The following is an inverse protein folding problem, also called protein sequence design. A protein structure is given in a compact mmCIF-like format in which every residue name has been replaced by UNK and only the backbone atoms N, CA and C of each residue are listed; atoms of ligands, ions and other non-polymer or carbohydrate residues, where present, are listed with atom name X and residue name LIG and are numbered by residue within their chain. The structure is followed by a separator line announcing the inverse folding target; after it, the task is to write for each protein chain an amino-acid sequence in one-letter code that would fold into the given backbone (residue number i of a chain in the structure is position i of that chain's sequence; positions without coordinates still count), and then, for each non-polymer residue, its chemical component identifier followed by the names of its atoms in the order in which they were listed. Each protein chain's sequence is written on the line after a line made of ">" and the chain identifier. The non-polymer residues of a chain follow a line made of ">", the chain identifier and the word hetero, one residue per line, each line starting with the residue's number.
data_IF_911638465521
#
_entry.id   IF_911638465521
#
_cell.length_a   1.000
_cell.length_b   1.000
_cell.length_c   1.000
_cell.angle_alpha   90.00
_cell.angle_beta   90.00
_cell.angle_gamma   90.00
#
_symmetry.space_group_name_H-M   'P 1'
#
loop_
_entity.id
_entity.type
_entity.pdbx_description
1 polymer ?
#
# COMPACT_ATOMS: atom_id res chain seq x y z
N UNK A 1 -22.95 -7.88 -47.46
CA UNK A 1 -23.81 -9.17 -47.98
C UNK A 1 -22.52 -10.16 -48.50
N UNK A 2 -22.88 -11.52 -48.68
CA UNK A 2 -21.71 -12.33 -49.18
C UNK A 2 -21.59 -13.00 -50.30
N UNK A 3 -21.18 -13.35 -51.17
CA UNK A 3 -20.88 -14.18 -52.38
C UNK A 3 -20.08 -15.27 -52.40
N UNK A 4 -20.92 -16.66 -52.21
CA UNK A 4 -20.15 -17.91 -52.48
C UNK A 4 -20.32 -18.45 -53.64
N UNK A 5 -19.01 -18.83 -53.61
CA UNK A 5 -18.79 -19.66 -55.35
C UNK A 5 -17.86 -21.19 -55.12
N UNK A 6 -18.60 -22.03 -55.89
CA UNK A 6 -17.95 -23.77 -55.77
C UNK A 6 -18.70 -24.07 -56.78
N UNK A 7 -17.76 -25.05 -57.88
CA UNK A 7 -18.00 -25.55 -58.72
C UNK A 7 -18.64 -24.98 -60.02
N UNK A 8 -18.28 -23.58 -60.75
CA UNK A 8 -19.25 -22.70 -61.20
C UNK A 8 -20.68 -22.15 -61.14
N UNK A 9 -21.31 -22.72 -59.67
CA UNK A 9 -22.34 -22.24 -58.91
C UNK A 9 -22.33 -21.05 -58.02
N UNK A 10 -23.11 -20.15 -58.19
CA UNK A 10 -22.50 -18.97 -56.94
C UNK A 10 -24.10 -18.51 -56.44
N UNK A 11 -23.65 -18.51 -54.91
CA UNK A 11 -25.01 -18.16 -54.34
C UNK A 11 -24.90 -16.98 -53.25
N UNK A 12 -26.09 -15.76 -53.21
CA UNK A 12 -26.02 -14.56 -51.98
C UNK A 12 -26.71 -15.02 -51.07
N UNK A 13 -26.18 -14.65 -49.72
CA UNK A 13 -26.23 -14.58 -48.48
C UNK A 13 -26.01 -12.74 -48.04
N UNK A 14 -27.55 -12.73 -47.10
CA UNK A 14 -27.15 -11.53 -46.70
C UNK A 14 -27.05 -12.06 -45.17
N UNK A 15 -25.86 -11.19 -44.52
CA UNK A 15 -25.45 -11.18 -42.84
C UNK A 15 -25.49 -10.34 -42.36
N UNK A 16 -26.46 -10.59 -41.11
CA UNK A 16 -26.68 -9.05 -40.24
C UNK A 16 -25.50 -8.66 -40.00
N UNK A 17 -26.42 -7.25 -39.23
CA UNK A 17 -24.93 -6.59 -38.52
C UNK A 17 -24.63 -6.81 -37.99
N UNK A 18 -23.13 -7.01 -37.23
CA UNK A 18 -21.85 -7.93 -36.18
C UNK A 18 -21.84 -9.25 -37.06
N UNK A 19 -22.11 -10.01 -38.46
CA UNK A 19 -21.79 -11.24 -38.34
C UNK A 19 -22.79 -12.13 -38.02
N UNK A 20 -23.31 -13.15 -38.54
CA UNK A 20 -24.19 -14.31 -38.14
C UNK A 20 -24.14 -15.95 -38.80
N UNK A 21 -24.83 -16.64 -38.70
CA UNK A 21 -25.34 -17.50 -39.37
C UNK A 21 -26.33 -17.37 -41.00
N UNK A 22 -26.19 -17.99 -41.87
CA UNK A 22 -26.47 -17.58 -43.13
C UNK A 22 -26.90 -19.33 -43.72
N UNK A 23 -27.81 -19.40 -44.11
CA UNK A 23 -28.12 -20.58 -45.19
C UNK A 23 -28.30 -20.16 -46.35
N UNK A 24 -27.49 -21.35 -47.51
CA UNK A 24 -28.33 -21.55 -48.57
C UNK A 24 -27.95 -22.93 -49.70
N UNK A 25 -28.44 -22.46 -50.58
CA UNK A 25 -28.73 -23.72 -51.43
C UNK A 25 -27.31 -24.80 -51.41
N UNK A 26 -26.80 -25.95 -51.33
CA UNK A 26 -25.63 -26.52 -51.59
C UNK A 26 -24.85 -26.54 -52.75
N UNK A 27 -23.92 -26.54 -52.80
CA UNK A 27 -22.53 -25.80 -53.84
C UNK A 27 -22.00 -27.22 -53.21
N UNK A 28 -21.15 -27.49 -54.53
CA UNK A 28 -20.44 -28.46 -54.87
C UNK A 28 -18.99 -28.26 -55.32
N UNK A 29 -17.96 -28.23 -54.88
CA UNK A 29 -16.92 -27.86 -55.44
C UNK A 29 -15.40 -28.63 -54.06
N UNK A 30 -14.26 -28.24 -54.86
CA UNK A 30 -13.21 -28.56 -53.91
C UNK A 30 -12.38 -26.98 -53.83
N UNK A 31 -13.10 -25.95 -54.13
CA UNK A 31 -12.67 -24.65 -54.13
C UNK A 31 -13.66 -23.84 -53.67
N UNK A 32 -14.20 -23.18 -52.89
CA UNK A 32 -15.06 -22.43 -52.65
C UNK A 32 -14.30 -20.69 -52.46
N UNK A 33 -14.98 -19.67 -52.93
CA UNK A 33 -14.62 -18.38 -52.82
C UNK A 33 -15.52 -17.68 -52.01
N UNK A 34 -15.36 -17.17 -50.75
CA UNK A 34 -16.28 -16.03 -50.22
C UNK A 34 -15.86 -15.22 -50.47
N UNK A 35 -16.86 -13.81 -51.44
CA UNK A 35 -16.33 -12.77 -51.46
C UNK A 35 -17.47 -11.81 -50.45
N UNK A 36 -17.01 -11.04 -49.59
CA UNK A 36 -17.59 -10.09 -48.60
C UNK A 36 -18.02 -8.72 -49.35
N UNK A 37 -19.26 -7.98 -49.28
CA UNK A 37 -19.22 -6.54 -49.70
C UNK A 37 -19.13 -6.22 -48.46
N UNK A 38 -18.33 -4.92 -48.42
CA UNK A 38 -18.82 -3.60 -47.88
C UNK A 38 -20.71 -3.28 -47.51
N UNK A 39 -20.99 -3.09 -46.41
CA UNK A 39 -22.13 -2.22 -46.35
C UNK A 39 -21.91 -0.76 -46.01
N UNK A 40 -21.94 -0.18 -47.61
CA UNK A 40 -22.12 1.24 -47.36
C UNK A 40 -21.02 1.83 -48.24
N UNK A 41 -20.88 2.98 -49.02
CA UNK A 41 -19.59 3.72 -49.44
C UNK A 41 -18.83 4.89 -48.51
N UNK A 42 -19.09 4.50 -46.90
CA UNK A 42 -18.19 5.20 -46.05
C UNK A 42 -16.93 4.62 -45.98
N UNK A 43 -15.77 5.02 -46.19
CA UNK A 43 -14.52 5.39 -46.24
C UNK A 43 -13.99 4.31 -44.93
N UNK A 44 -14.49 4.84 -44.01
CA UNK A 44 -14.26 5.28 -42.44
C UNK A 44 -13.96 3.62 -41.78
N UNK A 45 -14.63 2.46 -42.56
CA UNK A 45 -14.31 1.21 -42.24
C UNK A 45 -14.00 0.12 -42.77
N UNK A 46 -12.75 -0.94 -42.30
CA UNK A 46 -12.37 -2.20 -42.90
C UNK A 46 -13.10 -3.36 -42.59
N UNK A 47 -13.47 -4.00 -43.37
CA UNK A 47 -14.22 -5.02 -43.07
C UNK A 47 -12.98 -6.39 -42.70
N UNK A 48 -13.37 -6.51 -41.00
CA UNK A 48 -12.55 -7.79 -40.44
C UNK A 48 -13.32 -9.15 -40.13
N UNK A 49 -12.79 -10.48 -40.67
CA UNK A 49 -13.67 -11.37 -40.27
C UNK A 49 -12.88 -12.42 -39.43
N UNK A 50 -13.40 -12.98 -38.48
CA UNK A 50 -13.01 -12.76 -37.02
C UNK A 50 -13.26 -14.26 -37.52
N UNK A 51 -13.98 -14.94 -37.99
CA UNK A 51 -13.58 -16.93 -38.30
C UNK A 51 -14.92 -17.17 -38.65
N UNK A 52 -14.58 -17.80 -40.14
CA UNK A 52 -15.67 -18.84 -41.19
C UNK A 52 -15.61 -20.12 -41.16
N UNK A 53 -17.13 -20.26 -40.47
CA UNK A 53 -17.26 -21.96 -40.34
C UNK A 53 -18.65 -22.36 -41.32
N UNK A 54 -18.21 -23.65 -42.04
CA UNK A 54 -18.90 -24.32 -43.28
C UNK A 54 -19.69 -25.34 -42.33
N UNK A 55 -20.65 -25.41 -42.37
CA UNK A 55 -21.40 -26.62 -41.23
C UNK A 55 -21.20 -28.01 -41.48
N UNK A 56 -20.86 -28.10 -43.18
CA UNK A 56 -20.90 -29.03 -43.76
C UNK A 56 -19.76 -29.46 -45.04
N UNK A 57 -18.61 -28.35 -44.35
CA UNK A 57 -17.18 -28.65 -44.49
C UNK A 57 -16.49 -28.04 -42.98
N UNK A 58 -15.00 -28.78 -43.28
CA UNK A 58 -14.10 -28.38 -42.47
C UNK A 58 -12.73 -27.79 -43.47
N UNK A 59 -13.32 -26.05 -43.00
CA UNK A 59 -12.26 -24.97 -43.71
C UNK A 59 -11.13 -25.13 -43.21
N UNK A 60 -10.88 -25.32 -41.66
CA UNK A 60 -10.11 -25.03 -40.89
C UNK A 60 -9.04 -26.14 -39.82
N UNK A 61 -8.28 -26.52 -39.89
CA UNK A 61 -7.39 -27.32 -39.19
C UNK A 61 -7.43 -26.36 -37.65
N UNK A 62 -7.76 -27.21 -36.61
CA UNK A 62 -7.32 -26.39 -35.18
C UNK A 62 -5.85 -26.46 -35.10
N UNK A 63 -5.13 -25.00 -34.63
CA UNK A 63 -3.93 -24.99 -34.72
C UNK A 63 -3.61 -25.47 -33.24
N UNK A 64 -2.90 -26.80 -33.51
CA UNK A 64 -2.50 -27.68 -32.09
C UNK A 64 -0.82 -26.47 -31.55
N UNK A 65 -1.30 -26.04 -30.83
CA UNK A 65 -0.39 -25.22 -29.89
C UNK A 65 0.59 -25.72 -29.33
N UNK A 66 0.13 -27.16 -29.20
CA UNK A 66 1.60 -27.88 -28.58
C UNK A 66 2.06 -28.60 -29.36
N UNK A 67 2.09 -28.39 -30.74
CA UNK A 67 2.60 -29.08 -31.93
C UNK A 67 4.44 -28.80 -31.81
N UNK A 68 5.18 -29.07 -32.20
CA UNK A 68 6.74 -28.89 -32.30
C UNK A 68 7.10 -28.21 -33.32
N UNK A 69 7.65 -26.84 -33.27
CA UNK A 69 8.41 -25.82 -34.22
C UNK A 69 9.93 -25.56 -34.06
N UNK A 70 10.57 -24.56 -34.96
CA UNK A 70 11.51 -23.77 -34.59
C UNK A 70 12.43 -23.98 -35.60
N UNK A 71 13.84 -24.04 -35.74
CA UNK A 71 14.37 -24.22 -37.38
C UNK A 71 15.57 -25.16 -37.05
N UNK A 72 16.08 -26.13 -38.31
CA UNK A 72 16.66 -26.95 -38.05
C UNK A 72 18.28 -26.53 -38.02
N UNK A 73 19.33 -27.11 -37.89
CA UNK A 73 20.45 -26.58 -37.21
C UNK A 73 21.30 -26.12 -39.09
N UNK A 74 21.37 -24.52 -38.41
CA UNK A 74 22.18 -24.01 -39.77
C UNK A 74 20.88 -22.53 -39.59
N UNK A 75 19.69 -22.87 -39.47
CA UNK A 75 19.03 -21.66 -39.51
C UNK A 75 18.40 -21.60 -38.41
N UNK A 76 19.09 -21.14 -37.46
CA UNK A 76 18.72 -20.68 -36.41
C UNK A 76 19.42 -19.18 -36.54
N UNK A 77 19.54 -18.32 -35.31
CA UNK A 77 20.08 -17.44 -35.01
C UNK A 77 21.64 -17.52 -34.91
N UNK A 78 22.53 -17.48 -35.75
CA UNK A 78 24.16 -17.18 -35.52
C UNK A 78 25.00 -17.25 -34.42
N UNK A 79 25.09 -17.63 -33.64
CA UNK A 79 26.45 -17.62 -32.84
C UNK A 79 27.82 -17.39 -32.97
N UNK A 80 28.18 -16.34 -32.42
CA UNK A 80 29.36 -15.90 -33.30
C UNK A 80 30.60 -16.28 -31.79
N UNK A 81 31.15 -16.70 -31.85
CA UNK A 81 32.29 -17.03 -30.39
C UNK A 81 33.53 -16.30 -31.37
N UNK A 82 34.43 -15.32 -30.85
CA UNK A 82 35.77 -15.26 -30.89
C UNK A 82 35.92 -14.90 -32.54
N UNK A 83 34.92 -14.64 -33.42
CA UNK A 83 34.64 -14.38 -34.82
C UNK A 83 34.65 -15.42 -35.42
N UNK A 84 34.57 -16.89 -34.79
CA UNK A 84 33.95 -18.33 -34.83
C UNK A 84 32.42 -18.30 -35.06
N UNK A 85 32.16 -18.59 -36.00
CA UNK A 85 30.34 -18.73 -36.29
C UNK A 85 29.78 -20.26 -36.16
N UNK A 86 29.13 -20.50 -35.21
CA UNK A 86 28.53 -21.46 -34.69
C UNK A 86 27.19 -21.38 -35.13
N UNK A 87 26.68 -22.23 -35.91
CA UNK A 87 25.20 -22.71 -36.61
C UNK A 87 24.48 -23.12 -35.41
N UNK A 88 23.12 -22.75 -35.46
CA UNK A 88 22.44 -23.44 -33.91
C UNK A 88 21.12 -23.82 -34.91
N UNK A 89 20.05 -24.27 -33.93
CA UNK A 89 18.87 -24.80 -34.05
C UNK A 89 17.95 -24.09 -33.10
N UNK A 90 16.73 -24.10 -33.53
CA UNK A 90 15.99 -23.76 -32.54
C UNK A 90 14.52 -24.58 -32.54
N UNK A 91 14.35 -24.79 -31.27
CA UNK A 91 13.18 -25.87 -30.98
C UNK A 91 12.10 -24.97 -29.97
N UNK A 92 10.97 -24.92 -30.02
CA UNK A 92 10.00 -25.35 -29.53
C UNK A 92 8.25 -25.43 -29.52
N UNK A 93 7.48 -24.74 -29.33
CA UNK A 93 6.29 -25.20 -29.59
C UNK A 93 5.37 -23.98 -30.20
N UNK A 94 4.42 -24.41 -31.56
CA UNK A 94 3.42 -23.75 -32.06
C UNK A 94 2.92 -22.34 -31.15
N UNK A 95 2.34 -22.65 -30.35
CA UNK A 95 2.08 -21.73 -29.45
C UNK A 95 2.98 -21.10 -28.91
N UNK A 96 4.04 -20.66 -28.54
CA UNK A 96 5.36 -20.37 -28.60
C UNK A 96 5.22 -18.59 -29.61
N UNK A 97 5.12 -19.54 -30.99
CA UNK A 97 5.39 -18.55 -32.00
C UNK A 97 4.34 -17.87 -31.79
N UNK A 98 2.92 -18.51 -31.59
CA UNK A 98 1.99 -17.46 -31.97
C UNK A 98 1.93 -16.23 -30.65
N UNK A 99 2.24 -16.88 -30.07
CA UNK A 99 2.24 -15.77 -27.88
C UNK A 99 3.43 -15.11 -28.17
N UNK A 100 4.19 -15.08 -29.29
CA UNK A 100 5.60 -14.29 -29.14
C UNK A 100 6.47 -14.70 -28.10
N UNK A 101 5.94 -16.00 -27.49
CA UNK A 101 7.11 -16.53 -26.33
C UNK A 101 8.39 -16.79 -26.67
N UNK A 102 9.03 -16.98 -25.85
CA UNK A 102 10.98 -17.99 -26.15
C UNK A 102 10.52 -18.92 -26.78
N UNK A 103 11.73 -19.49 -27.63
CA UNK A 103 11.99 -20.45 -28.04
C UNK A 103 13.71 -21.03 -27.40
N UNK A 104 14.06 -22.01 -27.62
CA UNK A 104 15.39 -22.57 -27.25
C UNK A 104 15.91 -22.66 -28.41
N UNK A 105 17.04 -21.74 -28.15
CA UNK A 105 18.63 -21.97 -28.94
C UNK A 105 19.42 -23.08 -28.95
N UNK A 106 19.92 -23.90 -29.26
CA UNK A 106 21.09 -24.61 -29.28
C UNK A 106 21.81 -24.82 -30.29
N UNK A 107 23.40 -24.69 -30.02
CA UNK A 107 24.18 -24.76 -31.16
C UNK A 107 24.24 -26.27 -31.10
N UNK A 108 24.56 -26.18 -33.06
CA UNK A 108 24.86 -27.45 -33.55
C UNK A 108 26.33 -27.91 -33.28
N UNK A 109 26.17 -29.26 -33.27
CA UNK A 109 27.62 -30.10 -33.59
C UNK A 109 28.23 -29.98 -32.64
N UNK A 110 28.51 -29.16 -31.70
CA UNK A 110 28.42 -29.29 -30.12
C UNK A 110 27.65 -29.50 -29.45
N UNK A 111 27.53 -30.60 -28.26
CA UNK A 111 26.52 -31.11 -27.18
C UNK A 111 26.55 -29.83 -26.48
N UNK A 112 26.20 -28.65 -26.84
CA UNK A 112 25.81 -27.44 -26.41
C UNK A 112 26.82 -26.79 -25.18
N UNK A 113 27.67 -27.14 -25.37
CA UNK A 113 29.28 -26.93 -24.77
C UNK A 113 30.40 -26.04 -25.80
N UNK A 114 30.85 -25.06 -25.33
CA UNK A 114 31.97 -24.53 -25.79
C UNK A 114 33.18 -24.17 -25.29
N UNK A 115 33.92 -24.20 -25.42
CA UNK A 115 35.44 -24.16 -24.65
C UNK A 115 35.71 -22.79 -24.80
N UNK A 116 36.22 -22.17 -23.92
CA UNK A 116 36.61 -20.77 -23.76
C UNK A 116 37.63 -21.12 -22.71
N UNK A 117 38.92 -19.98 -23.20
CA UNK A 117 40.01 -20.29 -22.45
C UNK A 117 40.03 -19.80 -21.65
N UNK A 118 41.12 -18.73 -20.68
CA UNK A 118 41.22 -17.89 -19.97
C UNK A 118 41.60 -16.70 -20.52
N UNK A 119 40.82 -15.45 -20.68
CA UNK A 119 41.33 -14.49 -21.11
C UNK A 119 39.43 -13.50 -21.70
N UNK A 120 39.70 -12.95 -22.57
CA UNK A 120 38.34 -11.78 -22.56
C UNK A 120 38.23 -12.27 -23.90
N UNK A 121 36.41 -12.64 -24.37
CA UNK A 121 36.01 -12.81 -25.27
C UNK A 121 34.82 -12.87 -25.72
N UNK A 122 34.80 -12.50 -27.07
CA UNK A 122 33.45 -12.08 -27.83
C UNK A 122 32.22 -12.72 -27.85
N UNK A 123 31.29 -12.83 -27.54
CA UNK A 123 30.37 -13.99 -27.57
C UNK A 123 28.97 -12.84 -28.02
N UNK A 124 28.09 -13.10 -29.80
CA UNK A 124 27.40 -12.76 -30.39
C UNK A 124 26.52 -13.19 -30.69
N UNK A 125 25.19 -13.65 -30.36
CA UNK A 125 24.21 -14.01 -31.05
C UNK A 125 23.51 -13.26 -31.92
N UNK A 126 23.34 -13.57 -33.29
CA UNK A 126 22.66 -12.65 -34.06
C UNK A 126 21.65 -12.91 -34.65
N UNK A 127 20.66 -11.64 -34.71
CA UNK A 127 19.20 -11.87 -35.02
C UNK A 127 19.45 -12.33 -36.57
N UNK A 128 18.14 -12.71 -36.73
CA UNK A 128 17.80 -12.56 -38.29
C UNK A 128 16.28 -12.45 -38.70
N UNK A 129 15.60 -12.45 -39.53
CA UNK A 129 14.49 -12.15 -39.85
C UNK A 129 12.91 -13.35 -39.25
N UNK A 130 13.40 -14.02 -38.59
CA UNK A 130 12.55 -14.98 -37.85
C UNK A 130 12.40 -14.90 -36.56
N UNK A 131 13.78 -14.50 -36.19
CA UNK A 131 14.21 -14.61 -34.53
C UNK A 131 15.28 -13.44 -34.29
N UNK A 132 14.70 -13.25 -32.95
CA UNK A 132 15.55 -12.24 -32.24
C UNK A 132 15.90 -12.74 -30.79
N UNK A 133 17.33 -12.68 -30.60
CA UNK A 133 18.18 -12.80 -29.74
C UNK A 133 17.55 -11.88 -28.16
N UNK A 134 16.93 -12.49 -27.00
CA UNK A 134 16.32 -12.06 -26.02
C UNK A 134 16.93 -12.04 -24.72
N UNK A 135 17.97 -13.33 -24.85
CA UNK A 135 18.71 -13.69 -23.73
C UNK A 135 19.59 -14.60 -24.55
N UNK A 136 20.76 -14.84 -23.80
CA UNK A 136 21.89 -15.26 -23.55
C UNK A 136 22.50 -15.98 -22.14
N UNK A 137 22.80 -16.75 -21.88
CA UNK A 137 23.15 -17.29 -21.07
C UNK A 137 24.28 -18.30 -20.91
N UNK A 138 25.62 -17.92 -20.03
CA UNK A 138 26.65 -18.54 -20.07
C UNK A 138 26.83 -19.44 -19.00
N UNK A 139 26.42 -20.85 -18.94
CA UNK A 139 26.73 -21.18 -17.72
C UNK A 139 27.77 -22.74 -17.46
N UNK A 140 28.76 -22.89 -16.68
CA UNK A 140 29.70 -23.56 -16.18
C UNK A 140 28.88 -25.35 -16.47
N UNK A 141 29.65 -25.70 -16.96
CA UNK A 141 29.46 -26.99 -16.91
C UNK A 141 29.78 -27.84 -15.97
N UNK A 142 30.71 -27.29 -15.06
CA UNK A 142 30.60 -28.01 -13.19
C UNK A 142 29.65 -27.24 -13.06
N UNK A 143 28.49 -28.05 -12.88
CA UNK A 143 27.45 -28.05 -11.86
C UNK A 143 28.02 -28.02 -10.48
N UNK A 144 27.76 -26.72 -9.87
CA UNK A 144 27.92 -26.30 -8.38
C UNK A 144 27.32 -27.73 -7.48
N UNK A 145 27.73 -28.11 -6.56
CA UNK A 145 26.84 -29.17 -5.89
C UNK A 145 26.21 -28.60 -5.11
N UNK A 146 25.10 -29.78 -5.20
CA UNK A 146 23.55 -29.01 -4.87
C UNK A 146 23.90 -28.60 -2.94
N UNK A 147 23.62 -26.80 -3.22
CA UNK A 147 23.63 -26.80 -1.90
C UNK A 147 22.86 -27.29 -0.42
N UNK A 148 22.90 -28.59 0.17
CA UNK A 148 21.71 -28.86 1.07
C UNK A 148 21.22 -27.67 1.87
N UNK A 149 20.07 -27.57 2.47
CA UNK A 149 19.94 -26.63 3.64
C UNK A 149 20.76 -26.54 4.51
N UNK A 150 21.90 -25.75 5.25
CA UNK A 150 22.65 -26.11 6.23
C UNK A 150 22.07 -26.09 7.42
N UNK A 151 21.01 -25.54 7.56
CA UNK A 151 20.31 -25.33 8.97
C UNK A 151 18.98 -25.31 9.32
N UNK A 152 18.55 -26.40 10.37
CA UNK A 152 16.96 -25.38 10.77
C UNK A 152 16.92 -24.12 11.67
N UNK A 153 15.80 -23.06 11.15
CA UNK A 153 14.97 -22.50 11.64
C UNK A 153 14.13 -22.32 11.80
N UNK A 154 13.89 -22.22 13.32
CA UNK A 154 12.50 -21.98 13.70
C UNK A 154 12.09 -20.49 14.36
N UNK A 155 11.02 -19.96 13.83
CA UNK A 155 10.91 -18.54 14.56
C UNK A 155 9.99 -18.42 15.83
N UNK A 156 10.40 -18.19 16.88
CA UNK A 156 10.09 -18.25 18.46
C UNK A 156 9.14 -17.41 18.53
N UNK A 157 9.18 -15.83 18.03
CA UNK A 157 8.46 -14.89 18.60
C UNK A 157 8.64 -14.22 17.27
N UNK A 158 7.82 -13.22 17.14
CA UNK A 158 7.50 -12.12 16.10
C UNK A 158 6.58 -10.71 16.41
N UNK A 159 7.33 -9.86 15.89
CA UNK A 159 6.16 -8.61 16.23
C UNK A 159 7.32 -7.56 15.31
N UNK A 160 6.59 -6.29 15.38
CA UNK A 160 6.61 -5.63 13.69
C UNK A 160 8.25 -4.72 14.67
N UNK A 161 8.72 -5.36 15.98
CA UNK A 161 10.10 -4.30 15.79
C UNK A 161 11.25 -5.50 16.91
N UNK A 162 10.86 -6.63 17.01
CA UNK A 162 11.61 -7.93 17.40
C UNK A 162 10.79 -9.33 16.86
N UNK A 163 12.11 -9.50 16.73
CA UNK A 163 12.00 -11.63 16.37
C UNK A 163 12.79 -11.98 16.76
N UNK A 164 12.18 -13.29 17.43
CA UNK A 164 13.25 -14.14 17.84
C UNK A 164 13.06 -15.32 17.09
N UNK A 165 14.39 -15.50 16.63
CA UNK A 165 15.02 -16.84 15.88
C UNK A 165 16.10 -18.05 15.88
N UNK A 166 15.64 -19.25 16.09
CA UNK A 166 16.16 -19.96 16.99
C UNK A 166 17.19 -20.80 15.31
N UNK A 167 18.08 -20.56 15.56
CA UNK A 167 19.35 -20.95 14.29
C UNK A 167 20.04 -22.50 14.79
N UNK A 168 19.66 -23.83 14.01
CA UNK A 168 20.27 -25.13 14.18
C UNK A 168 22.04 -24.91 13.81
N UNK A 169 22.78 -25.55 14.18
CA UNK A 169 24.21 -25.87 13.79
C UNK A 169 24.61 -26.28 12.54
N UNK A 170 25.21 -25.87 11.86
CA UNK A 170 25.40 -26.21 10.39
C UNK A 170 26.79 -25.32 9.98
N UNK A 171 26.51 -25.45 8.90
CA UNK A 171 28.02 -24.68 7.90
C UNK A 171 27.66 -23.22 7.66
N UNK A 172 28.59 -22.14 7.62
CA UNK A 172 28.31 -20.49 7.44
C UNK A 172 26.82 -20.46 6.34
N UNK A 173 25.75 -19.49 7.11
CA UNK A 173 24.67 -19.52 6.18
C UNK A 173 24.29 -18.08 6.65
N UNK A 174 23.46 -17.52 5.52
CA UNK A 174 22.65 -16.04 5.43
C UNK A 174 21.17 -16.28 6.31
N UNK A 175 20.89 -15.55 7.19
CA UNK A 175 20.01 -15.34 8.19
C UNK A 175 19.32 -14.28 6.83
N UNK A 176 17.89 -14.56 5.80
CA UNK A 176 17.71 -13.73 5.19
C UNK A 176 15.89 -13.65 6.03
N UNK A 177 15.89 -12.16 5.98
CA UNK A 177 14.28 -11.35 6.43
C UNK A 177 13.58 -10.75 5.46
N UNK A 178 12.93 -11.33 4.69
CA UNK A 178 12.08 -10.76 2.99
C UNK A 178 10.99 -9.71 3.93
N UNK A 179 12.27 -8.24 3.81
CA UNK A 179 11.90 -7.05 4.12
C UNK A 179 13.24 -6.25 3.21
N UNK A 180 12.74 -4.88 2.96
CA UNK A 180 13.48 -4.29 2.89
C UNK A 180 14.21 -3.68 3.65
N UNK A 181 16.16 -3.71 2.70
CA UNK A 181 16.92 -3.62 3.94
C UNK A 181 16.53 -2.12 4.98
N UNK A 182 16.81 -1.95 5.75
CA UNK A 182 17.19 -1.04 6.57
C UNK A 182 17.62 -1.28 7.82
N UNK A 183 18.92 -0.14 7.76
CA UNK A 183 20.48 -0.01 9.18
C UNK A 183 19.98 0.06 10.63
N UNK A 184 18.73 0.39 10.79
CA UNK A 184 17.70 0.06 12.28
C UNK A 184 18.03 -1.20 12.39
N UNK A 185 18.01 -2.50 11.20
CA UNK A 185 17.47 -3.89 12.37
C UNK A 185 18.75 -4.10 12.79
N UNK A 186 18.81 -4.50 13.89
CA UNK A 186 20.51 -5.57 13.99
C UNK A 186 20.04 -7.08 14.73
N UNK A 187 20.70 -7.55 14.30
CA UNK A 187 20.73 -9.49 14.75
C UNK A 187 21.73 -9.31 15.80
N UNK A 188 21.29 -10.03 17.05
CA UNK A 188 22.08 -10.62 18.27
C UNK A 188 22.08 -11.77 18.29
N UNK A 189 22.88 -12.18 19.01
CA UNK A 189 23.32 -13.86 19.31
C UNK A 189 23.97 -14.33 20.63
N UNK A 190 24.01 -14.62 21.89
CA UNK A 190 24.70 -14.55 23.14
C UNK A 190 25.57 -12.99 23.01
N UNK A 191 24.92 -11.91 22.57
CA UNK A 191 25.71 -10.66 22.91
C UNK A 191 26.20 -9.82 21.64
N UNK A 192 26.73 -10.88 21.40
CA UNK A 192 26.99 -10.87 19.57
C UNK A 192 26.25 -10.22 18.73
N UNK A 193 26.58 -9.04 18.16
CA UNK A 193 26.27 -8.66 17.14
C UNK A 193 26.59 -9.58 15.34
N UNK A 194 25.70 -9.63 14.81
CA UNK A 194 25.81 -10.24 13.73
C UNK A 194 26.18 -9.42 12.08
N UNK A 195 27.04 -9.50 10.89
CA UNK A 195 27.54 -8.44 10.14
C UNK A 195 25.78 -8.64 9.13
N UNK A 196 25.07 -7.27 9.37
CA UNK A 196 24.10 -7.28 8.52
C UNK A 196 24.68 -7.43 6.73
N UNK A 197 23.88 -7.86 5.81
CA UNK A 197 23.89 -7.57 4.44
C UNK A 197 22.64 -7.63 3.65
N UNK A 198 22.85 -7.36 2.68
CA UNK A 198 21.55 -7.13 1.54
C UNK A 198 21.55 -8.58 0.83
N UNK A 199 20.46 -9.33 1.14
CA UNK A 199 20.32 -10.46 0.26
C UNK A 199 19.43 -10.27 -1.27
N UNK A 200 19.87 -10.81 -2.37
CA UNK A 200 18.95 -10.59 -3.39
C UNK A 200 19.59 -8.92 -3.91
N UNK A 201 19.91 -7.67 -3.59
CA UNK A 201 20.08 -6.49 -4.07
C UNK A 201 19.01 -6.06 -3.24
N UNK A 202 18.19 -6.63 -2.21
CA UNK A 202 17.06 -5.78 -2.04
C UNK A 202 16.68 -6.18 -0.50
N UNK A 203 17.03 -7.71 0.10
CA UNK A 203 16.27 -7.62 1.15
C UNK A 203 17.12 -7.39 2.56
N UNK A 204 16.48 -7.38 3.63
CA UNK A 204 17.37 -7.68 5.06
C UNK A 204 18.14 -9.21 5.44
N UNK A 205 19.25 -9.06 5.35
CA UNK A 205 20.05 -10.60 6.07
C UNK A 205 21.14 -10.41 6.99
N UNK A 206 21.52 -11.14 7.61
CA UNK A 206 22.69 -11.29 8.53
C UNK A 206 23.52 -12.80 8.13
N UNK A 207 25.15 -12.51 7.96
CA UNK A 207 25.65 -13.63 8.08
C UNK A 207 25.73 -14.37 9.64
N UNK A 208 25.20 -15.98 9.59
CA UNK A 208 25.42 -16.91 10.52
C UNK A 208 26.64 -17.82 10.19
N UNK A 209 28.14 -17.27 11.29
CA UNK A 209 28.94 -18.19 10.92
C UNK A 209 28.53 -19.66 11.84
N UNK A 210 29.55 -20.27 11.24
CA UNK A 210 29.38 -21.70 12.14
C UNK A 210 29.76 -22.08 13.23
N UNK A 211 30.01 -21.01 13.83
CA UNK A 211 30.49 -20.83 15.63
C UNK A 211 28.89 -20.58 15.90
N UNK A 212 27.72 -19.95 15.57
CA UNK A 212 26.88 -19.67 15.95
C UNK A 212 25.69 -20.53 15.57
N UNK A 213 25.20 -21.15 16.78
CA UNK A 213 23.70 -21.51 16.84
C UNK A 213 23.38 -21.04 17.98
N UNK A 214 21.66 -21.60 17.91
CA UNK A 214 20.98 -20.67 19.35
C UNK A 214 19.88 -19.88 19.15
N UNK A 215 19.23 -19.21 19.69
CA UNK A 215 18.24 -17.85 20.06
C UNK A 215 18.88 -16.59 19.00
N UNK A 216 18.81 -16.21 18.12
CA UNK A 216 19.04 -14.79 17.12
C UNK A 216 18.10 -13.91 17.40
N UNK A 217 18.29 -13.03 18.37
CA UNK A 217 17.46 -11.85 18.24
C UNK A 217 17.44 -10.53 17.34
N UNK A 218 16.73 -10.29 16.45
CA UNK A 218 16.20 -9.39 15.33
C UNK A 218 15.60 -8.38 16.36
N UNK A 219 16.26 -6.66 16.48
CA UNK A 219 15.67 -5.94 16.62
C UNK A 219 15.92 -4.65 16.08
N UNK A 220 14.79 -4.23 16.28
CA UNK A 220 15.04 -2.06 15.51
C UNK A 220 15.01 -1.54 16.80
N UNK A 221 16.19 -1.21 16.49
CA UNK A 221 16.73 -0.38 17.53
C UNK A 221 16.08 0.78 17.74
N UNK A 222 15.93 1.20 16.65
CA UNK A 222 15.44 2.72 16.88
C UNK A 222 13.66 3.06 17.73
N UNK A 223 13.19 2.14 17.58
CA UNK A 223 12.21 2.00 18.18
C UNK A 223 11.92 2.56 20.00
N UNK A 224 13.27 2.29 20.46
CA UNK A 224 12.81 2.62 21.73
C UNK A 224 13.47 4.10 22.16
N UNK A 225 14.32 4.47 21.27
CA UNK A 225 14.29 6.13 21.53
C UNK A 225 12.98 6.65 20.93
N UNK A 226 12.67 6.56 19.98
CA UNK A 226 10.98 7.00 19.46
C UNK A 226 10.57 7.37 20.25
N UNK A 227 9.75 5.92 21.15
CA UNK A 227 9.24 5.91 21.90
C UNK A 227 9.55 6.86 23.28
N UNK A 228 10.70 6.80 23.74
CA UNK A 228 11.06 7.94 24.84
C UNK A 228 10.61 9.21 24.19
N UNK A 229 11.22 9.61 23.01
CA UNK A 229 11.02 10.60 22.95
C UNK A 229 9.26 11.51 22.56
N UNK A 230 8.62 10.02 22.17
CA UNK A 230 7.23 10.50 21.87
C UNK A 230 6.40 10.85 23.15
N UNK A 231 6.63 10.10 23.89
CA UNK A 231 6.40 9.88 25.59
C UNK A 231 6.99 11.12 26.27
N UNK A 232 8.05 11.71 25.83
CA UNK A 232 8.54 12.90 26.82
C UNK A 232 7.84 14.03 25.81
N UNK A 233 7.67 14.02 24.70
CA UNK A 233 7.02 14.93 23.80
C UNK A 233 5.47 15.20 24.44
N UNK A 234 4.60 14.15 24.57
CA UNK A 234 3.26 14.39 25.42
C UNK A 234 3.46 14.74 26.67
N UNK A 235 4.25 14.62 27.36
CA UNK A 235 4.18 14.90 28.50
C UNK A 235 5.04 16.79 28.57
N UNK A 236 5.24 16.94 27.45
CA UNK A 236 6.08 18.31 28.09
C UNK A 236 4.60 19.28 26.88
N UNK A 237 4.00 18.39 26.23
CA UNK A 237 2.54 19.33 25.57
C UNK A 237 1.85 19.25 27.25
N UNK A 238 1.13 18.25 27.20
CA UNK A 238 1.03 18.38 29.10
C UNK A 238 1.23 19.43 29.95
N UNK A 239 2.16 19.50 30.35
CA UNK A 239 2.52 20.74 31.34
C UNK A 239 2.51 22.07 30.37
N UNK A 240 2.80 22.03 29.29
CA UNK A 240 2.40 23.54 28.63
C UNK A 240 0.75 23.57 28.81
N UNK A 241 -0.48 23.02 28.39
CA UNK A 241 -1.45 22.89 28.64
C UNK A 241 -2.04 23.60 29.84
N UNK A 242 -1.19 22.97 31.04
CA UNK A 242 -1.42 22.59 32.51
C UNK A 242 -0.82 24.14 33.21
N UNK A 243 0.48 24.75 32.33
CA UNK A 243 0.28 25.91 32.24
C UNK A 243 -0.37 27.03 32.10
N UNK A 244 -0.70 26.69 30.49
CA UNK A 244 -1.62 28.17 30.30
C UNK A 244 -3.12 27.87 30.73
N UNK A 245 -3.78 27.34 31.12
CA UNK A 245 -5.09 26.98 32.06
C UNK A 245 -4.69 27.78 33.46
N UNK A 246 -3.36 27.21 33.81
CA UNK A 246 -2.54 28.48 35.47
C UNK A 246 -2.35 29.93 35.28
N UNK A 247 -2.02 30.38 33.63
CA UNK A 247 -1.77 31.62 33.44
C UNK A 247 -2.95 31.83 32.97
N UNK A 248 -3.96 31.50 32.69
CA UNK A 248 -5.34 31.94 32.30
C UNK A 248 -6.18 32.16 33.75
N UNK A 249 -6.08 31.67 34.46
CA UNK A 249 -6.79 31.61 35.87
C UNK A 249 -5.65 32.75 36.62
N UNK A 250 -4.91 32.68 36.22
CA UNK A 250 -4.04 34.05 37.51
C UNK A 250 -4.29 35.38 36.81
N UNK A 251 -4.40 35.53 35.50
CA UNK A 251 -4.33 36.70 34.26
C UNK A 251 -6.22 37.40 34.71
N UNK A 252 -7.07 36.15 34.86
CA UNK A 252 -8.43 36.77 35.32
C UNK A 252 -8.27 37.50 36.74
N UNK A 253 -7.51 37.23 37.12
CA UNK A 253 -7.38 37.71 39.13
C UNK A 253 -6.91 38.46 39.16
N UNK A 254 -6.21 39.60 38.27
CA UNK A 254 -6.48 40.46 38.76
C UNK A 254 -7.39 41.84 38.80
N UNK A 255 -7.96 42.06 39.60
CA UNK A 255 -8.53 43.37 39.95
C UNK A 255 -8.59 44.21 38.84
N UNK A 256 -9.88 44.51 38.30
CA UNK A 256 -9.29 46.09 37.21
C UNK A 256 -9.10 46.83 38.49
N UNK A 257 -7.79 47.37 38.68
CA UNK A 257 -7.75 48.99 39.40
C UNK A 257 -8.86 49.97 38.88
N UNK A 258 -9.70 49.98 40.38
CA UNK A 258 -10.48 50.84 39.78
C UNK A 258 -9.95 52.07 40.34
N UNK A 259 -10.34 53.24 39.19
CA UNK A 259 -10.13 54.78 39.06
C UNK A 259 -11.24 54.97 39.93
N UNK A 260 -10.51 56.18 40.97
CA UNK A 260 -11.55 56.58 41.75
C UNK A 260 -11.77 57.56 41.15
N UNK A 261 -12.98 57.99 40.42
CA UNK A 261 -13.46 59.08 40.02
C UNK A 261 -14.68 59.47 40.42
N UNK A 262 -15.19 60.54 41.44
CA UNK A 262 -16.22 60.57 42.09
C UNK A 262 -16.98 61.49 41.41
N UNK A 263 -18.57 60.75 41.17
CA UNK A 263 -19.77 61.03 40.08
C UNK A 263 -20.83 60.30 40.70
N UNK A 264 -21.66 61.37 41.45
CA UNK A 264 -22.72 61.15 41.35
C UNK A 264 -23.56 60.31 40.63
N UNK A 265 -24.24 59.16 41.30
CA UNK A 265 -25.43 58.78 40.03
C UNK A 265 -26.55 58.08 40.74
N UNK A 266 -27.62 58.65 40.11
CA UNK A 266 -28.74 58.30 41.26
C UNK A 266 -29.09 56.49 40.90
N UNK A 267 -29.64 55.89 41.81
CA UNK A 267 -29.95 54.82 41.67
C UNK A 267 -31.35 54.78 41.11
N UNK A 268 -31.67 53.76 39.56
CA UNK A 268 -33.06 53.57 39.55
C UNK A 268 -33.49 51.74 40.21
N UNK A 269 -34.22 51.96 40.78
CA UNK A 269 -35.20 50.81 41.49
C UNK A 269 -35.83 50.08 39.99
N UNK A 270 -34.82 48.81 39.90
CA UNK A 270 -35.08 47.75 39.01
C UNK A 270 -36.00 46.83 39.58
N UNK A 271 -37.29 46.63 39.08
CA UNK A 271 -38.44 45.65 39.50
C UNK A 271 -37.99 43.95 38.91
N UNK A 272 -39.01 43.53 39.52
CA UNK A 272 -38.49 42.12 39.07
C UNK A 272 -38.52 41.09 37.69
N UNK A 273 -38.41 41.75 37.00
CA UNK A 273 -38.51 41.23 35.66
C UNK A 273 -37.00 40.45 35.42
N UNK A 274 -36.21 40.90 35.88
CA UNK A 274 -34.75 40.54 35.44
C UNK A 274 -34.14 39.03 35.60
N UNK A 275 -35.10 38.41 36.84
CA UNK A 275 -34.85 36.99 37.04
C UNK A 275 -35.06 35.83 35.72
N UNK A 276 -36.27 36.37 35.10
CA UNK A 276 -37.04 35.18 34.13
C UNK A 276 -35.92 35.43 33.01
N UNK A 277 -35.28 36.42 32.64
CA UNK A 277 -34.50 36.55 31.18
C UNK A 277 -33.46 36.06 31.59
N UNK A 278 -32.66 35.88 32.89
CA UNK A 278 -31.33 34.82 33.65
C UNK A 278 -31.37 33.82 32.85
N UNK A 279 -32.70 32.95 33.51
CA UNK A 279 -33.06 32.02 33.67
C UNK A 279 -33.19 31.38 31.85
N UNK A 280 -33.86 32.28 31.50
CA UNK A 280 -34.07 31.75 30.13
C UNK A 280 -33.14 31.95 28.87
N UNK A 281 -32.05 33.04 29.25
CA UNK A 281 -30.64 33.40 28.14
C UNK A 281 -29.36 31.65 29.37
N UNK A 282 -29.57 31.05 30.18
CA UNK A 282 -28.94 29.81 30.07
C UNK A 282 -29.94 28.76 29.55
N UNK A 283 -30.87 28.98 29.57
CA UNK A 283 -31.63 27.71 29.24
C UNK A 283 -31.20 27.54 27.55
N UNK A 284 -31.27 28.50 27.18
CA UNK A 284 -31.08 28.75 25.86
C UNK A 284 -28.89 28.55 25.41
N UNK A 285 -28.61 28.74 26.33
CA UNK A 285 -27.10 28.53 26.85
C UNK A 285 -26.86 26.82 26.33
N UNK A 286 -27.47 26.33 27.02
CA UNK A 286 -27.36 25.05 27.69
C UNK A 286 -28.08 23.96 26.53
N UNK A 287 -28.99 24.09 25.81
CA UNK A 287 -29.56 23.65 24.80
C UNK A 287 -29.08 23.82 23.16
N UNK A 288 -28.41 25.68 23.03
CA UNK A 288 -27.48 25.34 21.72
C UNK A 288 -25.84 24.96 21.76
N UNK A 289 -25.43 25.01 23.20
CA UNK A 289 -24.12 24.66 23.08
C UNK A 289 -24.25 22.47 23.27
N UNK A 290 -25.06 22.29 23.88
CA UNK A 290 -25.60 20.94 23.77
C UNK A 290 -25.61 20.50 22.20
N UNK A 291 -26.32 20.92 21.28
CA UNK A 291 -26.62 20.41 20.16
C UNK A 291 -25.54 20.65 19.44
N UNK A 292 -24.42 21.94 19.38
CA UNK A 292 -23.32 22.16 18.57
C UNK A 292 -22.89 20.88 18.62
N UNK A 293 -22.52 20.68 20.25
CA UNK A 293 -21.57 19.53 20.94
C UNK A 293 -22.16 18.07 19.84
N UNK A 294 -23.19 17.67 20.12
CA UNK A 294 -23.86 16.70 19.73
C UNK A 294 -23.24 16.57 18.03
N UNK A 295 -23.64 17.35 17.29
CA UNK A 295 -23.03 17.52 16.17
C UNK A 295 -22.15 17.84 15.36
N UNK A 296 -21.35 18.28 15.96
CA UNK A 296 -19.69 17.79 15.74
C UNK A 296 -18.69 16.85 16.61
N UNK A 297 -19.56 16.63 17.20
CA UNK A 297 -18.46 15.44 17.50
C UNK A 297 -18.83 14.41 18.77
N UNK A 298 -20.52 14.16 18.65
CA UNK A 298 -21.80 12.96 19.33
C UNK A 298 -21.65 13.27 20.69
N UNK A 299 -22.30 12.36 21.37
CA UNK A 299 -22.85 13.06 22.52
C UNK A 299 -21.83 12.95 23.79
N UNK A 300 -20.28 12.16 23.77
CA UNK A 300 -19.62 12.67 24.79
C UNK A 300 -18.92 13.96 24.77
N UNK A 301 -19.04 14.77 23.06
CA UNK A 301 -18.52 16.60 23.34
C UNK A 301 -19.72 16.91 23.85
N UNK A 302 -20.88 16.69 23.55
CA UNK A 302 -22.25 17.66 23.91
C UNK A 302 -22.16 17.58 25.36
N UNK A 303 -21.79 15.97 26.35
CA UNK A 303 -21.64 16.39 27.41
C UNK A 303 -20.76 17.65 27.89
N UNK A 304 -19.42 17.03 27.12
CA UNK A 304 -18.22 18.27 27.65
C UNK A 304 -18.46 19.49 27.87
N UNK A 305 -19.07 20.04 26.27
CA UNK A 305 -19.60 21.35 26.28
C UNK A 305 -20.63 21.74 27.35
N UNK A 306 -21.87 20.84 28.06
CA UNK A 306 -22.91 21.38 28.58
C UNK A 306 -21.80 20.89 30.18
N UNK A 307 -20.87 20.47 30.37
CA UNK A 307 -20.51 20.66 31.90
C UNK A 307 -19.72 21.67 31.81
N UNK A 308 -18.72 22.18 30.97
CA UNK A 308 -17.56 23.47 30.69
C UNK A 308 -19.25 24.72 31.08
N UNK A 309 -20.21 24.95 30.19
CA UNK A 309 -20.83 25.25 30.73
C UNK A 309 -21.34 25.71 31.62
N UNK A 310 -21.96 24.82 32.69
CA UNK A 310 -22.19 24.91 33.97
C UNK A 310 -20.87 25.03 35.03
N UNK A 311 -20.08 24.79 34.76
CA UNK A 311 -18.61 25.15 35.72
C UNK A 311 -18.31 26.75 34.84
N UNK A 312 -18.70 26.98 34.06
CA UNK A 312 -18.41 28.10 33.61
C UNK A 312 -18.36 29.34 34.88
N UNK A 313 -18.89 29.14 35.90
CA UNK A 313 -19.06 30.11 36.96
C UNK A 313 -18.12 29.49 38.06
N UNK A 314 -17.29 28.85 37.98
CA UNK A 314 -16.28 28.09 38.53
C UNK A 314 -15.08 27.78 38.21
N UNK A 315 -14.54 28.94 37.73
CA UNK A 315 -13.66 28.47 36.38
C UNK A 315 -12.73 27.66 36.81
N UNK A 316 -12.47 28.08 38.28
CA UNK A 316 -10.77 26.87 38.95
C UNK A 316 -11.48 25.70 38.65
N UNK A 317 -12.68 25.30 39.12
CA UNK A 317 -13.03 23.46 38.62
C UNK A 317 -13.36 23.47 37.54
N UNK A 318 -13.47 23.73 36.58
CA UNK A 318 -13.50 23.83 34.84
C UNK A 318 -11.73 23.54 34.29
N UNK A 319 -11.15 24.60 34.97
CA UNK A 319 -9.69 24.10 34.30
C UNK A 319 -9.23 22.48 35.15
N UNK A 320 -9.68 22.76 36.55
CA UNK A 320 -9.18 21.48 36.96
C UNK A 320 -9.35 19.97 36.03
N UNK A 321 -10.96 19.99 36.37
CA UNK A 321 -11.57 19.32 35.32
C UNK A 321 -10.84 18.75 34.18
N UNK A 322 -10.81 19.70 33.40
CA UNK A 322 -10.16 19.59 31.91
C UNK A 322 -8.75 19.14 32.42
N UNK A 323 -7.83 19.49 32.96
CA UNK A 323 -6.77 19.52 33.04
C UNK A 323 -6.80 17.86 33.55
N UNK A 324 -7.39 17.61 34.61
CA UNK A 324 -7.74 16.19 34.99
C UNK A 324 -7.87 14.90 34.02
N UNK A 325 -8.63 15.28 32.85
CA UNK A 325 -9.07 14.41 31.85
C UNK A 325 -8.40 14.63 30.96
N UNK A 326 -7.66 15.48 30.52
CA UNK A 326 -6.60 15.53 29.45
C UNK A 326 -5.34 14.96 29.95
N UNK A 327 -5.18 15.15 31.09
CA UNK A 327 -3.93 14.32 31.53
C UNK A 327 -3.89 12.85 31.84
N UNK A 328 -4.86 12.40 32.38
CA UNK A 328 -5.93 10.90 32.40
C UNK A 328 -6.01 10.25 30.94
N UNK A 329 -6.24 11.09 29.63
CA UNK A 329 -5.76 10.61 28.38
C UNK A 329 -4.55 9.94 27.96
N UNK A 330 -3.70 11.10 28.43
CA UNK A 330 -2.48 11.12 28.39
C UNK A 330 -1.81 9.94 28.64
N UNK A 331 -1.93 9.86 30.06
CA UNK A 331 -1.33 8.64 30.49
C UNK A 331 -2.27 7.35 30.57
N UNK A 332 -3.37 7.34 30.06
CA UNK A 332 -3.78 6.27 29.49
C UNK A 332 -3.32 5.97 28.35
N UNK A 333 -2.89 6.80 27.28
CA UNK A 333 -2.24 6.36 26.43
C UNK A 333 -0.89 5.83 26.51
N UNK A 334 -0.17 6.36 26.93
CA UNK A 334 1.22 6.19 27.56
C UNK A 334 1.18 4.60 28.35
N UNK A 335 0.34 4.33 29.35
CA UNK A 335 0.34 3.59 29.70
C UNK A 335 -0.35 1.75 28.60
N UNK A 336 -0.80 2.48 27.75
CA UNK A 336 -1.65 1.56 26.46
C UNK A 336 -0.52 1.11 25.31
N UNK A 337 0.62 2.18 25.14
CA UNK A 337 1.15 2.12 24.32
C UNK A 337 2.39 1.15 24.68
N UNK A 338 3.17 1.37 26.02
CA UNK A 338 3.71 0.22 26.59
C UNK A 338 3.82 -1.08 26.62
N UNK A 339 1.86 -1.37 26.53
CA UNK A 339 1.62 -3.19 26.82
C UNK A 339 1.15 -3.94 25.57
N UNK A 340 1.24 -3.18 24.05
CA UNK A 340 1.13 -3.83 23.18
C UNK A 340 -0.39 -4.10 23.13
N UNK A 341 -1.08 -4.19 23.47
CA UNK A 341 -2.37 -4.64 23.45
C UNK A 341 -3.39 -3.98 22.50
N UNK A 342 -4.67 -4.42 21.82
CA UNK A 342 -5.42 -4.16 21.25
C UNK A 342 -6.01 -2.47 21.29
N UNK A 343 -5.62 -0.88 20.67
CA UNK A 343 -6.03 0.08 21.19
C UNK A 343 -7.51 -0.01 21.37
N UNK A 344 -7.80 0.08 22.31
CA UNK A 344 -9.29 0.56 22.35
C UNK A 344 -9.44 2.68 22.11
N UNK A 345 -8.83 2.96 20.72
CA UNK A 345 -8.91 4.08 20.27
C UNK A 345 -10.17 5.03 20.76
N UNK A 346 -11.29 4.53 20.60
CA UNK A 346 -12.69 5.46 21.05
C UNK A 346 -12.47 5.99 22.46
N UNK A 347 -11.88 4.91 23.43
CA UNK A 347 -11.92 5.48 24.80
C UNK A 347 -10.83 6.90 25.25
N UNK A 348 -9.69 7.18 24.24
CA UNK A 348 -8.89 8.30 24.72
C UNK A 348 -9.26 9.32 23.51
N UNK A 349 -10.47 9.39 22.07
CA UNK A 349 -10.93 10.11 21.54
C UNK A 349 -12.16 10.65 22.55
N UNK A 350 -12.86 10.07 22.84
CA UNK A 350 -13.88 10.50 23.62
C UNK A 350 -13.45 11.21 24.64
N UNK A 351 -12.29 10.91 25.72
CA UNK A 351 -12.12 11.68 26.54
C UNK A 351 -10.97 12.70 26.65
N UNK A 352 -10.38 13.27 25.11
CA UNK A 352 -9.77 14.07 24.91
C UNK A 352 -10.61 14.99 24.29
N UNK A 353 -11.82 14.41 23.34
CA UNK A 353 -13.17 15.38 23.10
C UNK A 353 -13.55 16.28 23.94
N UNK A 354 -14.03 15.42 24.62
CA UNK A 354 -15.14 15.63 26.18
C UNK A 354 -13.72 16.80 27.18
N UNK A 355 -12.54 16.75 27.45
CA UNK A 355 -11.83 17.78 28.06
C UNK A 355 -11.57 19.04 26.92
N UNK A 356 -11.74 18.87 25.66
CA UNK A 356 -11.51 20.19 24.98
C UNK A 356 -13.18 21.02 24.75
N UNK A 357 -13.74 20.10 24.92
CA UNK A 357 -15.56 20.53 24.62
C UNK A 357 -15.56 21.76 26.27
N UNK A 358 -15.06 20.58 27.51
CA UNK A 358 -15.26 21.07 28.42
C UNK A 358 -14.25 22.45 28.61
N UNK A 359 -13.57 22.88 28.10
CA UNK A 359 -12.68 23.90 28.18
C UNK A 359 -12.84 25.03 27.18
N UNK A 360 -13.39 25.13 26.22
CA UNK A 360 -14.48 25.65 25.36
C UNK A 360 -14.97 26.18 25.45
N UNK A 361 -16.51 25.61 26.31
CA UNK A 361 -17.51 25.52 27.05
C UNK A 361 -17.38 27.18 27.90
N UNK A 362 -16.72 26.36 28.62
CA UNK A 362 -16.34 27.30 29.91
C UNK A 362 -15.84 28.78 29.55
N UNK A 363 -15.18 29.18 28.72
CA UNK A 363 -14.48 30.46 28.32
C UNK A 363 -15.32 31.25 27.65
N UNK A 364 -16.69 30.46 27.03
CA UNK A 364 -17.76 31.13 26.03
C UNK A 364 -18.98 31.85 27.11
N UNK A 365 -18.92 31.45 28.37
CA UNK A 365 -19.85 32.84 29.14
C UNK A 365 -18.98 33.66 30.08
N UNK A 366 -17.94 33.64 30.26
CA UNK A 366 -16.79 34.59 30.08
C UNK A 366 -16.78 36.12 29.49
N UNK A 367 -17.28 35.53 28.25
CA UNK A 367 -17.13 37.21 27.39
C UNK A 367 -17.94 37.42 27.25
N UNK A 368 -19.28 37.21 27.73
CA UNK A 368 -20.32 38.15 28.11
C UNK A 368 -20.75 38.88 29.07
N UNK A 369 -19.65 38.73 29.96
CA UNK A 369 -19.64 39.72 30.99
C UNK A 369 -18.76 40.92 30.91
N UNK A 370 -18.48 41.45 30.16
CA UNK A 370 -17.64 42.74 29.75
C UNK A 370 -19.03 43.98 29.09
N UNK A 371 -19.38 44.71 29.63
CA UNK A 371 -19.87 45.64 29.18
C UNK A 371 -19.16 46.74 28.62
N UNK A 372 -19.53 47.15 27.33
CA UNK A 372 -18.99 48.56 26.49
C UNK A 372 -19.45 49.36 27.42
N UNK A 373 -18.10 50.32 27.43
CA UNK A 373 -18.84 51.97 27.91
C UNK A 373 -18.90 52.33 26.65
N UNK A 374 -19.85 53.13 26.74
CA UNK A 374 -20.03 54.19 25.28
C UNK A 374 -20.94 55.64 25.99
#
# INVERSE_FOLDING_TARGET
>A
RALIEAGGETRTVSLGAGGGDADFEPLRGRRVTITFSRPGDEDFYTLGLREITLANARLTRTLDGAGPTGAVCGFGPTLVVDGQEIRTRVSGQIGSVVAKGQLAVEPCGVRGRIALDAGQHRVELRSTGQFQPVALKLDSVEEPAPVERSRSLEVLTESETRRVVRVGSGEAAILSLPQSFNVGWAATVDGRTLTPLQVDGWSQGWLVPEDVAGDVVLTYEPQRAYLVLLIAGLFVMGLVVLAGAGVGAVTRLRPARATDGDGDVVRPVISGRHRRHRVMSLTAGFIGLGTVGLLAGGPVVAIGAVAGFALASRPRWAQTATAAVLLGAVVALVIQVQRERQFPWDGIDLATGFGLALALASCVHLRRSTPHAS
#
